data_IF_355454604762
#
_entry.id   IF_355454604762
#
_cell.length_a   1.000
_cell.length_b   1.000
_cell.length_c   1.000
_cell.angle_alpha   90.00
_cell.angle_beta   90.00
_cell.angle_gamma   90.00
#
_symmetry.space_group_name_H-M   'P 1'
#
loop_
_entity.id
_entity.type
_entity.pdbx_description
1 polymer ?
#
# COMPACT_ATOMS: atom_id res chain seq x y z
N UNK A 1 7.93 23.94 -15.34
CA UNK A 1 7.61 22.34 -14.58
C UNK A 1 7.37 21.39 -15.91
N UNK A 2 8.48 20.30 -15.54
CA UNK A 2 8.08 18.91 -16.45
C UNK A 2 6.58 18.62 -16.25
N UNK A 3 6.15 18.08 -17.16
CA UNK A 3 4.62 17.62 -17.69
C UNK A 3 4.17 16.30 -16.63
N UNK A 4 3.25 16.42 -16.24
CA UNK A 4 3.19 15.52 -15.02
C UNK A 4 2.98 13.72 -15.94
N UNK A 5 3.89 12.57 -15.09
CA UNK A 5 3.76 11.54 -16.03
C UNK A 5 2.44 10.87 -15.64
N UNK A 6 1.17 11.16 -16.60
CA UNK A 6 0.31 9.88 -15.92
C UNK A 6 0.15 9.16 -15.89
N UNK A 7 1.06 8.19 -17.36
CA UNK A 7 1.24 7.02 -17.41
C UNK A 7 2.06 6.23 -16.19
N UNK A 8 3.75 6.81 -15.98
CA UNK A 8 4.18 6.39 -14.67
C UNK A 8 3.17 6.33 -13.19
N UNK A 9 2.18 7.22 -13.09
CA UNK A 9 1.66 7.24 -11.66
C UNK A 9 0.45 6.31 -12.02
N UNK A 10 -0.52 6.28 -13.16
CA UNK A 10 -1.26 5.05 -13.55
C UNK A 10 -0.68 3.67 -12.88
N UNK A 11 0.66 3.81 -14.00
CA UNK A 11 1.40 2.09 -13.88
C UNK A 11 1.89 1.74 -12.12
N UNK A 12 2.22 2.77 -11.44
CA UNK A 12 2.73 2.95 -10.59
C UNK A 12 1.73 2.28 -9.50
N UNK A 13 0.17 3.01 -9.37
CA UNK A 13 -1.29 3.04 -8.90
C UNK A 13 -1.60 0.99 -9.41
N UNK A 14 -1.26 0.83 -9.73
CA UNK A 14 -1.27 -0.78 -10.32
C UNK A 14 -0.68 -1.73 -10.01
N UNK A 15 0.98 -0.88 -9.84
CA UNK A 15 1.79 -2.05 -9.29
C UNK A 15 1.28 -2.21 -7.59
N UNK A 16 1.01 -1.15 -7.22
CA UNK A 16 1.16 -1.40 -5.47
C UNK A 16 -0.39 -1.29 -5.29
N UNK A 17 -1.66 -1.80 -6.42
CA UNK A 17 -2.19 -2.38 -6.04
C UNK A 17 -2.42 -3.99 -6.02
N UNK A 18 -1.72 -4.22 -7.10
CA UNK A 18 -1.02 -6.01 -7.55
C UNK A 18 -0.41 -6.40 -5.85
N UNK A 19 0.80 -5.72 -5.89
CA UNK A 19 1.12 -5.72 -4.81
C UNK A 19 0.49 -6.09 -3.18
N UNK A 20 -0.68 -5.33 -3.02
CA UNK A 20 -1.16 -6.00 -2.23
C UNK A 20 -1.96 -6.88 -2.23
N UNK A 21 -2.67 -7.29 -3.48
CA UNK A 21 -3.42 -8.29 -3.98
C UNK A 21 -2.33 -9.56 -3.38
N UNK A 22 -1.29 -9.51 -4.42
CA UNK A 22 -0.34 -10.90 -3.43
C UNK A 22 0.05 -11.13 -2.39
N UNK A 23 0.22 -9.80 -1.06
CA UNK A 23 0.81 -9.51 -0.07
C UNK A 23 -0.57 -10.33 1.17
N UNK A 24 -2.14 -9.77 0.84
CA UNK A 24 -3.01 -10.02 1.34
C UNK A 24 -3.26 -11.58 1.12
N UNK A 25 -3.07 -12.00 -0.15
CA UNK A 25 -3.47 -13.56 -0.54
C UNK A 25 -2.37 -14.80 -0.37
N UNK A 26 -1.02 -14.11 -0.03
CA UNK A 26 -0.10 -14.71 0.96
C UNK A 26 -0.53 -14.74 2.28
N UNK A 27 -0.38 -13.89 3.04
CA UNK A 27 -0.50 -13.24 4.32
C UNK A 27 -2.36 -13.26 4.87
N UNK A 28 -3.21 -14.24 4.18
CA UNK A 28 -4.44 -13.56 4.32
C UNK A 28 -5.10 -14.37 6.03
N UNK A 29 -4.35 -15.25 5.76
CA UNK A 29 -4.39 -16.54 7.85
C UNK A 29 -3.90 -15.61 8.26
N UNK A 30 -2.79 -15.22 8.49
CA UNK A 30 -1.99 -14.57 9.70
C UNK A 30 -2.62 -13.19 9.63
N UNK A 31 -3.08 -12.46 8.67
CA UNK A 31 -3.91 -11.43 9.13
C UNK A 31 -5.23 -11.20 9.93
N UNK A 32 -6.13 -11.98 8.92
CA UNK A 32 -7.45 -12.70 9.94
C UNK A 32 -7.13 -12.71 11.60
N UNK A 33 -5.86 -13.69 11.70
CA UNK A 33 -5.33 -14.28 13.01
C UNK A 33 -5.44 -12.98 14.00
N UNK A 34 -4.59 -12.05 13.61
CA UNK A 34 -3.92 -10.70 14.05
C UNK A 34 -5.64 -9.67 14.26
N UNK A 35 -6.54 -10.00 13.45
CA UNK A 35 -7.74 -9.50 13.84
C UNK A 35 -8.61 -9.71 14.73
N UNK A 36 -8.34 -11.30 14.47
CA UNK A 36 -8.86 -11.87 15.89
C UNK A 36 -10.32 -12.62 15.45
N UNK A 37 -10.33 -12.84 13.85
CA UNK A 37 -11.14 -13.08 12.98
C UNK A 37 -10.90 -14.71 11.96
N UNK A 38 -11.87 -15.07 11.87
CA UNK A 38 -12.14 -16.38 11.14
C UNK A 38 -12.33 -16.85 9.67
N UNK A 39 -12.18 -17.28 8.76
CA UNK A 39 -12.57 -17.12 7.60
C UNK A 39 -13.84 -17.28 7.37
N UNK A 40 -14.59 -17.91 8.14
CA UNK A 40 -16.30 -17.68 8.38
C UNK A 40 -16.55 -15.95 8.10
N UNK A 41 -16.24 -16.00 8.76
CA UNK A 41 -16.60 -14.44 9.19
C UNK A 41 -16.28 -13.53 7.97
N UNK A 42 -15.46 -13.56 7.44
CA UNK A 42 -15.57 -13.79 5.40
C UNK A 42 -16.26 -13.61 4.69
N UNK A 43 -17.62 -14.99 4.67
CA UNK A 43 -18.23 -15.89 4.26
C UNK A 43 -19.78 -14.85 4.73
N UNK A 44 -20.28 -15.36 3.33
CA UNK A 44 -22.03 -14.58 3.25
C UNK A 44 -22.79 -15.68 3.74
N UNK A 45 -24.15 -15.84 3.86
CA UNK A 45 -24.99 -16.45 4.45
C UNK A 45 -25.00 -17.97 3.45
N UNK A 46 -24.46 -18.03 2.11
CA UNK A 46 -24.53 -19.08 1.58
C UNK A 46 -22.70 -19.71 1.77
N UNK A 47 -22.00 -19.70 2.77
CA UNK A 47 -21.00 -20.05 3.03
C UNK A 47 -20.23 -19.83 2.25
N UNK A 48 -20.17 -18.82 0.83
CA UNK A 48 -19.34 -18.35 0.04
C UNK A 48 -18.50 -17.06 0.72
N UNK A 49 -17.23 -17.33 0.13
CA UNK A 49 -16.15 -15.60 0.97
C UNK A 49 -16.63 -14.65 -0.34
N UNK A 50 -17.73 -13.22 0.67
CA UNK A 50 -17.60 -12.26 -0.25
C UNK A 50 -16.46 -11.52 -0.81
N UNK A 51 -16.44 -11.28 -1.78
CA UNK A 51 -15.51 -9.89 -2.16
C UNK A 51 -15.54 -8.61 -1.70
N UNK A 52 -14.58 -8.08 -1.25
CA UNK A 52 -14.55 -6.83 -0.36
C UNK A 52 -14.83 -5.37 -1.64
N UNK A 53 -15.43 -5.22 -1.96
CA UNK A 53 -15.73 -4.54 -3.49
C UNK A 53 -15.70 -3.12 -3.37
N UNK A 54 -16.09 -2.45 -1.66
CA UNK A 54 -15.79 -0.94 -1.41
C UNK A 54 -14.52 -0.93 -1.13
N UNK A 55 -13.86 -1.95 -0.35
CA UNK A 55 -12.31 -1.44 0.26
C UNK A 55 -11.23 -1.89 -0.76
N UNK A 56 -11.93 -2.44 -2.27
CA UNK A 56 -10.66 -2.54 -3.30
C UNK A 56 -10.77 -1.83 -4.19
N UNK A 57 -12.16 -0.89 -4.49
CA UNK A 57 -12.01 0.47 -4.93
C UNK A 57 -11.47 1.39 -4.29
N UNK A 58 -11.58 1.62 -2.97
CA UNK A 58 -10.94 2.91 -1.98
C UNK A 58 -9.17 2.29 -1.90
N UNK A 59 -9.06 1.06 -2.21
CA UNK A 59 -7.57 0.73 -1.98
C UNK A 59 -6.69 1.50 -3.13
N UNK A 60 -7.45 1.16 -4.36
CA UNK A 60 -6.92 1.38 -5.59
C UNK A 60 -6.97 2.86 -5.85
N UNK A 61 -8.03 3.58 -5.21
CA UNK A 61 -8.30 5.00 -5.57
C UNK A 61 -6.72 5.85 -4.00
N UNK A 62 -6.96 5.20 -3.15
CA UNK A 62 -5.74 5.47 -2.01
C UNK A 62 -4.23 5.43 -2.84
N UNK A 63 -4.20 4.12 -3.86
CA UNK A 63 -2.67 3.73 -4.94
C UNK A 63 -2.45 5.28 -5.23
N UNK A 64 -3.59 5.79 -6.46
CA UNK A 64 -3.79 6.31 -7.38
C UNK A 64 -3.00 7.79 -6.20
N UNK A 65 -3.59 8.35 -5.35
CA UNK A 65 -3.53 9.58 -4.65
C UNK A 65 -1.98 9.11 -4.07
N UNK A 66 -1.45 8.33 -3.60
CA UNK A 66 -0.41 8.06 -3.55
C UNK A 66 0.53 8.03 -4.26
N UNK A 67 0.14 8.08 -5.04
CA UNK A 67 1.81 7.60 -6.86
C UNK A 67 1.44 8.82 -7.09
N UNK A 68 0.71 9.81 -7.46
CA UNK A 68 0.28 10.92 -7.96
C UNK A 68 0.84 12.01 -6.39
N UNK A 69 1.23 11.65 -5.14
CA UNK A 69 2.07 12.80 -4.65
C UNK A 69 3.40 12.39 -4.44
N UNK A 70 3.57 10.64 -4.42
CA UNK A 70 5.00 10.62 -4.48
C UNK A 70 5.75 11.16 -5.85
N UNK A 71 5.06 11.16 -6.93
CA UNK A 71 5.41 11.54 -8.30
C UNK A 71 5.85 12.70 -8.23
N UNK A 72 4.94 14.12 -7.14
CA UNK A 72 5.01 15.23 -7.67
C UNK A 72 6.33 15.75 -6.50
N UNK A 73 6.54 14.72 -5.19
CA UNK A 73 7.70 14.67 -4.62
C UNK A 73 9.36 14.12 -4.98
N UNK A 74 8.73 12.83 -5.61
CA UNK A 74 9.90 13.01 -6.38
C UNK A 74 10.60 13.78 -7.51
N UNK A 75 9.88 14.72 -8.16
CA UNK A 75 9.87 15.60 -9.31
C UNK A 75 10.60 17.01 -7.97
N UNK A 76 10.02 17.16 -7.18
CA UNK A 76 10.52 18.09 -6.22
C UNK A 76 12.17 18.27 -5.84
N UNK A 77 12.44 17.17 -5.34
CA UNK A 77 13.28 16.45 -5.24
C UNK A 77 14.76 16.26 -6.20
N UNK A 78 14.27 15.82 -7.79
CA UNK A 78 14.70 16.00 -8.42
C UNK A 78 15.10 14.09 -8.27
N UNK A 79 14.24 13.26 -7.81
CA UNK A 79 14.64 11.74 -8.37
C UNK A 79 13.90 10.92 -9.28
N UNK A 80 14.71 10.90 -10.15
CA UNK A 80 14.62 10.56 -11.50
C UNK A 80 15.05 9.32 -11.86
N UNK A 81 15.47 8.03 -10.52
CA UNK A 81 15.80 6.89 -10.95
C UNK A 81 15.06 5.86 -9.85
N UNK A 82 15.37 4.66 -10.60
CA UNK A 82 14.64 3.84 -9.42
C UNK A 82 15.19 3.78 -8.55
N UNK A 83 16.63 3.86 -7.77
CA UNK A 83 16.80 3.68 -6.69
C UNK A 83 16.67 4.92 -6.13
N UNK A 84 16.33 6.25 -6.42
CA UNK A 84 16.07 7.55 -5.92
C UNK A 84 14.62 7.20 -5.20
N UNK A 85 13.75 6.58 -6.80
CA UNK A 85 12.17 6.37 -6.49
C UNK A 85 11.67 5.35 -5.21
N UNK A 86 12.76 4.52 -4.96
CA UNK A 86 12.59 3.70 -3.89
C UNK A 86 13.02 4.43 -2.51
N UNK A 87 14.29 4.63 -2.31
CA UNK A 87 14.38 5.34 -1.32
C UNK A 87 13.40 6.26 -0.58
N UNK A 88 12.42 7.11 -1.84
CA UNK A 88 11.82 7.95 -1.17
C UNK A 88 10.63 7.13 -0.96
N UNK A 89 9.94 5.86 -1.43
CA UNK A 89 9.10 5.54 -0.95
C UNK A 89 9.05 4.97 0.65
N UNK A 90 10.58 4.66 0.23
CA UNK A 90 11.11 4.04 1.94
C UNK A 90 10.94 5.14 2.97
N UNK A 91 11.15 6.24 2.54
CA UNK A 91 11.37 7.40 3.63
C UNK A 91 9.76 8.12 3.81
N UNK A 92 9.05 7.86 2.90
CA UNK A 92 7.68 8.48 3.34
C UNK A 92 7.09 7.17 4.09
N UNK A 93 7.25 6.01 3.70
CA UNK A 93 6.78 4.94 4.74
C UNK A 93 7.47 4.91 6.32
N UNK A 94 8.53 5.37 6.35
CA UNK A 94 9.13 5.43 7.89
C UNK A 94 8.46 6.41 8.32
N UNK A 95 8.46 7.57 7.59
CA UNK A 95 7.93 9.17 8.18
C UNK A 95 6.63 8.76 8.56
N UNK A 96 5.57 8.87 7.93
CA UNK A 96 4.01 8.79 7.46
C UNK A 96 3.28 7.60 7.73
N UNK A 97 3.98 6.67 7.09
CA UNK A 97 2.73 5.27 7.34
C UNK A 97 3.22 4.51 8.45
N UNK A 98 4.44 4.10 8.60
CA UNK A 98 4.48 2.81 9.84
C UNK A 98 3.93 3.23 11.09
N UNK A 99 4.81 4.77 11.40
CA UNK A 99 4.32 5.56 12.23
C UNK A 99 3.01 5.58 12.46
N UNK A 100 2.25 6.17 11.75
CA UNK A 100 0.54 6.26 11.87
C UNK A 100 -0.23 5.13 11.85
N UNK A 101 0.04 3.77 11.44
CA UNK A 101 -0.53 2.29 11.49
C UNK A 101 -0.07 2.16 13.21
N UNK A 102 0.80 1.97 13.37
CA UNK A 102 1.67 1.94 14.81
C UNK A 102 0.99 2.66 16.11
N UNK A 103 0.60 4.09 15.62
CA UNK A 103 0.17 4.32 17.22
C UNK A 103 -1.58 4.16 16.82
N UNK A 104 -2.33 4.45 15.55
CA UNK A 104 -3.58 3.91 15.65
C UNK A 104 -3.63 2.22 16.21
N UNK A 105 -3.08 1.73 15.41
CA UNK A 105 -3.19 0.27 16.50
C UNK A 105 -2.92 -0.20 17.87
N UNK A 106 -1.85 0.70 18.29
CA UNK A 106 -1.71 0.61 19.62
C UNK A 106 -2.92 1.33 20.53
N UNK A 107 -3.25 2.28 20.16
CA UNK A 107 -4.66 3.13 20.84
C UNK A 107 -5.56 1.98 20.52
N UNK A 108 -5.82 1.47 19.71
CA UNK A 108 -7.23 0.27 19.51
C UNK A 108 -6.71 -1.35 20.17
N UNK A 109 -5.36 -0.90 20.79
CA UNK A 109 -5.50 -2.45 21.33
C UNK A 109 -5.18 -3.50 20.88
N UNK A 110 -4.73 -3.28 18.90
CA UNK A 110 -4.51 -3.69 18.33
C UNK A 110 -2.99 -4.65 18.61
N UNK A 111 -2.88 -6.43 18.60
CA UNK A 111 -2.01 -6.77 18.15
C UNK A 111 -0.78 -6.41 17.14
N UNK A 112 0.23 -6.49 17.95
CA UNK A 112 1.72 -5.84 17.14
C UNK A 112 1.73 -6.32 15.64
N UNK A 113 1.48 -7.77 15.48
CA UNK A 113 1.15 -8.39 14.68
C UNK A 113 0.71 -7.92 13.71
N UNK A 114 -1.06 -7.53 13.50
CA UNK A 114 -1.49 -6.32 12.38
C UNK A 114 -0.78 -5.46 11.92
N UNK A 115 -0.13 -4.40 13.05
CA UNK A 115 0.93 -3.56 12.52
C UNK A 115 2.02 -3.76 11.75
N UNK A 116 2.62 -4.86 11.77
CA UNK A 116 3.65 -5.66 10.72
C UNK A 116 3.37 -6.02 9.30
N UNK A 117 1.85 -6.43 9.48
CA UNK A 117 1.14 -7.27 7.89
C UNK A 117 1.10 -5.96 7.46
N UNK A 118 0.46 -4.91 8.06
CA UNK A 118 -0.57 -3.85 7.23
C UNK A 118 0.64 -2.93 6.93
N UNK A 119 1.90 -2.89 7.65
CA UNK A 119 2.65 -1.60 7.69
C UNK A 119 4.20 -2.36 6.57
N UNK A 120 3.68 -3.93 6.44
CA UNK A 120 5.26 -4.09 5.67
C UNK A 120 4.12 -4.38 4.29
N UNK A 121 2.57 -4.49 4.15
CA UNK A 121 2.47 -3.92 3.02
C UNK A 121 2.36 -2.76 2.31
N UNK A 122 2.36 -1.49 3.05
CA UNK A 122 2.48 -0.33 2.48
C UNK A 122 4.06 0.52 2.38
N UNK A 123 5.10 -0.68 2.89
CA UNK A 123 6.39 -0.09 2.31
C UNK A 123 6.31 -1.18 1.00
N UNK A 124 5.67 -2.59 0.52
CA UNK A 124 6.56 -2.84 -0.52
C UNK A 124 5.82 -1.86 -1.53
N UNK A 125 4.23 -1.39 -1.24
CA UNK A 125 3.67 -0.58 -1.83
C UNK A 125 4.12 0.76 -2.52
N UNK A 126 4.93 1.62 -1.56
CA UNK A 126 5.44 2.25 -1.53
C UNK A 126 6.89 2.48 -2.31
N UNK A 127 7.29 1.27 -2.08
CA UNK A 127 8.60 1.15 -2.76
C UNK A 127 8.48 0.23 -4.43
N UNK A 128 6.96 -0.16 -4.42
CA UNK A 128 7.38 -0.51 -5.95
C UNK A 128 6.65 1.11 -6.81
N UNK A 129 5.62 1.85 -6.15
CA UNK A 129 5.58 2.81 -6.90
C UNK A 129 6.93 3.59 -7.31
N UNK A 130 7.66 4.07 -6.15
CA UNK A 130 8.56 4.46 -6.35
C UNK A 130 9.85 4.07 -7.02
N UNK A 131 10.03 2.72 -7.89
CA UNK A 131 10.57 1.59 -8.43
C UNK A 131 10.00 1.95 -10.09
N UNK A 132 8.85 1.98 -10.17
CA UNK A 132 8.12 2.78 -11.31
C UNK A 132 8.49 4.18 -12.06
N UNK A 133 7.65 4.83 -10.63
CA UNK A 133 7.92 5.96 -11.38
C UNK A 133 9.35 6.63 -11.61
N UNK A 134 10.77 6.15 -10.60
CA UNK A 134 11.98 6.17 -11.23
C UNK A 134 12.20 5.52 -12.50
N UNK A 135 11.39 4.27 -12.98
CA UNK A 135 12.08 3.84 -13.97
C UNK A 135 10.88 4.46 -14.94
N UNK A 136 10.08 5.12 -15.08
CA UNK A 136 9.24 6.06 -16.31
C UNK A 136 9.46 7.62 -16.28
N UNK A 137 10.32 8.11 -15.50
CA UNK A 137 10.68 9.12 -15.27
C UNK A 137 11.57 9.83 -16.49
#
# INVERSE_FOLDING_TARGET
MPPINYVGILSAAVAAWLVGAAWYGVLGKQWLAALGRTEADMCGPDGKRRMPVGPMILSFVAALIMAFLLSGLMMHIGAATVRAGIISGALVWVGFVVTTIAVNNAYQQRKLMLSVIDGGHWLLALVAQGAVLGALS
#
